data_IF_703313440467
#
_entry.id   IF_703313440467
#
_cell.length_a   1.000
_cell.length_b   1.000
_cell.length_c   1.000
_cell.angle_alpha   90.00
_cell.angle_beta   90.00
_cell.angle_gamma   90.00
#
_symmetry.space_group_name_H-M   'P 1'
#
loop_
_entity.id
_entity.type
_entity.pdbx_description
1 polymer ?
#
# COMPACT_ATOMS: atom_id res chain seq x y z
N UNK A 1 2.03 22.60 -31.07
CA UNK A 1 2.03 21.57 -32.00
C UNK A 1 3.66 21.20 -32.49
N UNK A 2 4.18 19.83 -32.16
CA UNK A 2 5.09 19.38 -32.41
C UNK A 2 4.65 18.42 -33.55
N UNK A 3 4.59 18.58 -34.59
CA UNK A 3 4.54 17.42 -35.48
C UNK A 3 5.82 16.48 -35.75
N UNK A 4 4.96 15.44 -35.23
CA UNK A 4 5.66 14.30 -35.40
C UNK A 4 5.38 13.53 -36.77
N UNK A 5 6.42 13.30 -37.61
CA UNK A 5 6.21 12.67 -39.01
C UNK A 5 8.12 12.40 -39.24
N UNK A 6 7.75 11.01 -38.84
CA UNK A 6 9.00 10.26 -39.41
C UNK A 6 8.28 8.51 -39.10
N UNK A 7 8.94 8.06 -40.09
CA UNK A 7 7.87 6.23 -40.15
C UNK A 7 9.36 5.25 -39.68
N UNK A 8 8.66 4.37 -38.85
CA UNK A 8 9.18 3.56 -38.09
C UNK A 8 8.74 3.12 -36.65
N UNK A 9 8.18 2.03 -36.70
CA UNK A 9 7.41 1.76 -35.08
C UNK A 9 7.47 2.51 -34.30
N UNK A 10 7.43 3.89 -34.12
CA UNK A 10 7.18 4.76 -33.27
C UNK A 10 6.49 4.18 -31.96
N UNK A 11 7.43 4.03 -30.92
CA UNK A 11 6.55 3.86 -29.72
C UNK A 11 6.19 4.49 -28.86
N UNK A 12 5.35 5.56 -29.17
CA UNK A 12 4.59 6.42 -28.64
C UNK A 12 4.98 5.91 -27.19
N UNK A 13 5.92 6.94 -26.54
CA UNK A 13 6.49 7.29 -25.25
C UNK A 13 5.10 7.94 -24.72
N UNK A 14 3.95 7.26 -24.04
CA UNK A 14 2.78 7.73 -23.38
C UNK A 14 3.57 8.27 -22.06
N UNK A 15 3.17 9.78 -21.53
CA UNK A 15 4.05 10.39 -19.95
C UNK A 15 2.56 9.73 -19.25
N UNK A 16 3.70 9.24 -18.03
CA UNK A 16 2.89 8.76 -16.99
C UNK A 16 3.03 9.50 -15.82
N UNK A 17 2.77 11.21 -15.93
CA UNK A 17 2.56 11.85 -15.63
C UNK A 17 0.73 12.00 -14.83
N UNK A 18 1.16 11.74 -13.59
CA UNK A 18 -0.16 11.59 -13.10
C UNK A 18 -0.90 10.33 -12.87
N UNK A 19 0.01 8.92 -13.18
CA UNK A 19 -0.53 8.00 -13.16
C UNK A 19 -0.18 7.32 -11.71
N UNK A 20 -1.32 6.98 -10.49
CA UNK A 20 -0.41 6.42 -9.39
C UNK A 20 -0.96 5.24 -9.25
N UNK A 21 -1.83 4.48 -10.16
CA UNK A 21 -1.82 3.16 -10.37
C UNK A 21 -0.94 2.37 -11.39
N UNK A 22 -0.36 1.17 -10.86
CA UNK A 22 0.64 -0.02 -11.74
C UNK A 22 -0.05 -0.77 -12.94
N UNK A 23 -1.49 -0.67 -12.66
CA UNK A 23 -2.06 -1.75 -13.66
C UNK A 23 -2.58 -0.81 -14.64
N UNK A 24 -3.05 0.09 -14.43
CA UNK A 24 -3.40 1.69 -15.55
C UNK A 24 -1.86 1.49 -15.65
N UNK A 25 -1.20 2.20 -15.61
CA UNK A 25 0.49 2.31 -16.08
C UNK A 25 0.72 1.68 -17.12
N UNK A 26 0.70 -0.01 -16.66
CA UNK A 26 1.55 -0.88 -17.74
C UNK A 26 0.15 -1.13 -18.48
N UNK A 27 -1.02 -1.11 -18.35
CA UNK A 27 -2.56 -1.60 -19.39
C UNK A 27 -2.51 0.13 -20.65
N UNK A 28 -1.84 1.10 -19.90
CA UNK A 28 -1.70 2.07 -21.39
C UNK A 28 -0.56 2.47 -21.96
N UNK A 29 0.87 1.23 -21.63
CA UNK A 29 1.96 1.35 -22.01
C UNK A 29 2.90 2.39 -21.90
N UNK A 30 2.40 3.03 -20.80
CA UNK A 30 3.28 4.08 -20.43
C UNK A 30 4.53 4.29 -19.76
N UNK A 31 5.81 4.71 -19.98
CA UNK A 31 7.11 4.11 -19.43
C UNK A 31 7.15 4.47 -17.89
N UNK A 32 7.41 3.27 -17.98
CA UNK A 32 7.50 2.97 -16.46
C UNK A 32 9.34 2.48 -16.14
N UNK A 33 9.73 3.42 -15.07
CA UNK A 33 10.57 2.89 -14.62
C UNK A 33 11.08 2.01 -13.72
N UNK A 34 11.98 0.79 -14.39
CA UNK A 34 11.68 -0.26 -13.58
C UNK A 34 12.92 -0.66 -11.80
N UNK A 35 12.05 -0.65 -11.28
CA UNK A 35 11.80 -0.35 -9.59
C UNK A 35 11.79 -2.10 -8.99
N UNK A 36 11.04 -2.94 -10.01
CA UNK A 36 10.54 -3.92 -9.48
C UNK A 36 11.27 -4.95 -8.88
N UNK A 37 13.02 -5.09 -8.97
CA UNK A 37 13.83 -5.66 -8.17
C UNK A 37 13.72 -5.33 -6.85
N UNK A 38 13.42 -3.93 -6.37
CA UNK A 38 13.46 -3.79 -5.06
C UNK A 38 11.83 -4.12 -4.30
N UNK A 39 11.40 -4.12 -5.06
CA UNK A 39 9.73 -4.61 -4.62
C UNK A 39 9.87 -5.97 -4.48
N UNK A 40 10.31 -7.03 -5.44
CA UNK A 40 10.89 -8.59 -4.85
C UNK A 40 11.72 -8.62 -4.02
N UNK A 41 12.45 -7.71 -3.62
CA UNK A 41 13.44 -7.60 -2.28
C UNK A 41 12.71 -7.06 -1.51
N UNK A 42 12.00 -6.44 -1.13
CA UNK A 42 10.88 -5.71 -0.24
C UNK A 42 9.92 -6.83 0.07
N UNK A 43 9.40 -7.64 -0.78
CA UNK A 43 8.35 -8.61 -0.80
C UNK A 43 9.09 -9.72 0.34
N UNK A 44 10.41 -9.91 -0.06
CA UNK A 44 11.13 -11.53 0.78
C UNK A 44 11.98 -11.38 1.53
N UNK A 45 12.30 -9.92 2.12
CA UNK A 45 13.28 -9.59 3.06
C UNK A 45 12.26 -9.98 4.57
N UNK A 46 11.79 -9.14 4.77
CA UNK A 46 10.64 -8.80 6.05
C UNK A 46 9.22 -8.91 5.55
N UNK A 47 8.38 -8.89 6.75
CA UNK A 47 7.21 -8.72 6.85
C UNK A 47 6.38 -7.70 6.80
N UNK A 48 6.88 -6.65 7.72
CA UNK A 48 6.44 -4.87 8.35
C UNK A 48 6.99 -3.56 8.18
N UNK A 49 6.44 -3.01 7.47
CA UNK A 49 7.05 -1.86 6.45
C UNK A 49 6.38 -0.34 6.70
N UNK A 50 7.14 0.39 6.88
CA UNK A 50 6.49 1.78 6.96
C UNK A 50 7.36 2.61 6.63
N UNK A 51 6.85 3.35 5.00
CA UNK A 51 7.27 3.84 4.18
C UNK A 51 6.57 5.57 4.49
N UNK A 52 7.69 6.39 4.85
CA UNK A 52 7.13 7.98 4.80
C UNK A 52 7.54 8.54 3.85
N UNK A 53 7.22 9.69 2.98
CA UNK A 53 7.37 10.19 2.03
C UNK A 53 6.83 11.38 1.35
N UNK A 54 7.33 12.35 1.17
CA UNK A 54 6.29 13.81 0.73
C UNK A 54 5.23 13.22 0.09
N UNK A 55 4.11 14.21 -0.64
CA UNK A 55 3.11 13.72 -1.91
C UNK A 55 4.15 13.70 -3.25
N UNK A 56 3.32 13.10 -4.18
CA UNK A 56 4.45 12.83 -5.58
C UNK A 56 5.70 11.91 -5.46
N UNK A 57 6.09 11.55 -4.54
CA UNK A 57 7.02 10.70 -4.33
C UNK A 57 6.68 9.16 -4.46
N UNK A 58 5.58 8.48 -5.69
CA UNK A 58 5.53 7.47 -5.94
C UNK A 58 5.24 6.35 -4.89
N UNK A 59 4.57 6.77 -3.85
CA UNK A 59 3.70 5.93 -2.67
C UNK A 59 2.71 4.96 -2.87
N UNK A 60 1.96 5.78 -3.95
CA UNK A 60 0.23 4.72 -4.46
C UNK A 60 1.08 4.03 -5.07
N UNK A 61 1.76 4.32 -6.21
CA UNK A 61 2.34 3.41 -7.29
C UNK A 61 2.95 2.65 -6.74
N UNK A 62 3.78 2.46 -5.55
CA UNK A 62 4.69 1.51 -5.02
C UNK A 62 3.64 0.27 -3.98
N UNK A 63 2.59 0.64 -3.69
CA UNK A 63 1.35 0.32 -2.98
C UNK A 63 0.64 -0.79 -4.09
N UNK A 64 0.01 0.17 -4.94
CA UNK A 64 -0.49 -0.54 -6.32
C UNK A 64 0.71 -1.45 -6.69
N UNK A 65 2.15 -1.33 -7.04
CA UNK A 65 2.74 -2.77 -7.68
C UNK A 65 2.82 -3.57 -6.58
N UNK A 66 2.81 -3.39 -5.12
CA UNK A 66 2.75 -4.29 -4.87
C UNK A 66 1.75 -5.25 -4.07
N UNK A 67 0.52 -4.96 -4.80
CA UNK A 67 -0.71 -5.53 -4.69
C UNK A 67 -0.52 -6.14 -6.16
N UNK A 68 -0.62 -6.06 -7.23
CA UNK A 68 -0.31 -6.46 -8.18
C UNK A 68 0.40 -7.64 -8.41
N UNK A 69 1.74 -7.82 -7.22
CA UNK A 69 2.59 -8.71 -7.38
C UNK A 69 1.92 -9.58 -6.37
N UNK A 70 1.22 -8.88 -4.99
CA UNK A 70 0.52 -10.04 -4.02
C UNK A 70 -0.72 -11.20 -4.81
N UNK A 71 -1.71 -9.94 -5.89
CA UNK A 71 -2.30 -10.78 -6.41
C UNK A 71 -1.92 -11.81 -7.67
N UNK A 72 -0.95 -12.34 -7.91
CA UNK A 72 -0.53 -12.77 -9.02
C UNK A 72 -0.46 -12.18 -10.34
N UNK A 73 -0.68 -11.18 -10.64
CA UNK A 73 -1.00 -10.13 -11.94
C UNK A 73 0.37 -10.60 -12.46
N UNK A 74 0.69 -11.63 -13.36
CA UNK A 74 2.28 -11.76 -13.71
C UNK A 74 2.11 -10.69 -14.98
N UNK A 75 1.49 -10.99 -15.83
CA UNK A 75 1.40 -10.33 -17.32
C UNK A 75 1.75 -8.91 -17.25
N UNK A 76 1.50 -8.00 -15.81
CA UNK A 76 2.00 -6.68 -15.69
C UNK A 76 3.49 -6.47 -15.66
N UNK A 77 3.68 -7.79 -15.56
CA UNK A 77 5.21 -7.53 -15.12
C UNK A 77 6.03 -8.06 -16.07
N UNK A 78 5.88 -8.27 -17.13
CA UNK A 78 6.34 -8.57 -18.61
C UNK A 78 7.35 -7.72 -19.05
N UNK A 79 8.71 -7.93 -18.75
CA UNK A 79 9.79 -7.14 -19.39
C UNK A 79 10.74 -6.79 -17.83
N UNK A 80 10.00 -6.93 -17.41
CA UNK A 80 10.74 -6.18 -16.28
C UNK A 80 11.41 -6.98 -15.28
N UNK A 81 12.37 -6.42 -14.35
CA UNK A 81 13.01 -7.34 -13.64
C UNK A 81 12.85 -8.47 -12.56
N UNK A 82 11.36 -8.38 -11.90
CA UNK A 82 10.54 -9.10 -10.99
C UNK A 82 10.08 -10.16 -12.19
N UNK A 83 9.74 -10.24 -13.23
CA UNK A 83 9.59 -11.51 -13.78
C UNK A 83 10.81 -12.88 -13.95
N UNK A 84 11.87 -12.00 -14.11
CA UNK A 84 12.95 -13.17 -13.42
C UNK A 84 13.23 -13.55 -12.64
N UNK A 85 12.93 -12.30 -11.39
CA UNK A 85 13.04 -13.21 -9.93
C UNK A 85 11.94 -13.94 -9.88
N UNK A 86 10.93 -13.83 -9.70
CA UNK A 86 10.13 -14.44 -8.97
C UNK A 86 9.78 -15.79 -10.24
N UNK A 87 9.18 -16.75 -9.46
CA UNK A 87 8.83 -18.00 -10.03
C UNK A 87 7.13 -18.51 -9.49
N UNK A 88 6.71 -18.25 -8.63
CA UNK A 88 5.65 -18.73 -8.06
C UNK A 88 4.59 -18.03 -8.68
N UNK A 89 4.45 -16.98 -8.79
CA UNK A 89 3.34 -16.35 -8.91
C UNK A 89 2.29 -16.44 -7.92
N UNK A 90 2.87 -16.44 -6.14
CA UNK A 90 1.34 -17.09 -5.35
C UNK A 90 0.21 -15.69 -5.94
N UNK A 91 -1.54 -16.43 -5.33
CA UNK A 91 -2.40 -15.28 -5.22
C UNK A 91 -2.58 -14.84 -3.56
N UNK A 92 -1.99 -14.35 -2.87
CA UNK A 92 -2.08 -13.93 -1.80
C UNK A 92 -3.77 -13.13 -1.72
N UNK A 93 -4.62 -13.20 -0.10
CA UNK A 93 -5.31 -12.71 -0.11
C UNK A 93 -4.66 -11.08 0.06
N UNK A 94 -5.22 -10.27 -0.40
CA UNK A 94 -4.88 -8.56 -0.47
C UNK A 94 -5.65 -7.73 0.30
N UNK A 95 -5.68 -7.02 1.27
CA UNK A 95 -6.56 -5.91 1.73
C UNK A 95 -5.40 -4.85 1.60
N UNK A 96 -6.16 -4.04 0.96
CA UNK A 96 -5.90 -2.30 0.21
C UNK A 96 -7.02 -1.36 1.47
N UNK A 97 -5.96 -0.63 2.02
CA UNK A 97 -6.80 0.52 2.51
C UNK A 97 -5.98 2.00 1.74
N UNK A 98 -6.94 2.67 1.29
CA UNK A 98 -6.55 4.23 0.76
C UNK A 98 -7.65 5.00 1.74
N UNK A 99 -6.72 6.03 2.41
CA UNK A 99 -7.39 6.83 3.13
C UNK A 99 -7.39 8.35 2.40
N UNK A 100 -6.78 8.16 1.44
CA UNK A 100 -6.79 9.60 0.12
C UNK A 100 -7.88 10.06 -0.23
N UNK A 101 -8.67 8.63 -0.66
CA UNK A 101 -10.13 8.67 -1.07
C UNK A 101 -10.98 9.93 -0.85
N UNK A 102 -11.20 9.82 0.54
CA UNK A 102 -12.02 10.74 1.54
C UNK A 102 -11.74 12.21 2.28
N UNK A 103 -12.61 13.04 2.49
CA UNK A 103 -11.98 13.84 3.05
C UNK A 103 -12.65 13.57 4.62
N UNK A 104 -11.64 14.19 5.92
CA UNK A 104 -12.05 13.77 7.02
C UNK A 104 -12.34 15.08 7.86
N UNK A 105 -13.80 15.18 7.74
CA UNK A 105 -14.65 16.91 8.47
C UNK A 105 -14.61 16.20 9.87
N UNK A 106 -14.99 15.33 9.73
CA UNK A 106 -16.09 14.26 10.94
C UNK A 106 -15.54 13.06 11.49
N UNK A 107 -15.52 12.72 12.53
CA UNK A 107 -15.44 11.47 12.78
C UNK A 107 -15.94 10.12 11.96
N UNK A 108 -17.71 10.38 11.69
CA UNK A 108 -17.94 9.45 11.16
C UNK A 108 -17.60 9.45 9.72
N UNK A 109 -16.86 10.13 9.02
CA UNK A 109 -16.29 10.04 7.64
C UNK A 109 -15.43 9.53 7.77
N UNK A 110 -14.80 8.74 8.81
CA UNK A 110 -13.45 7.98 9.00
C UNK A 110 -14.44 6.35 9.13
N UNK A 111 -15.13 6.71 9.77
CA UNK A 111 -15.74 5.05 10.68
C UNK A 111 -16.61 4.66 9.00
N UNK A 112 -17.31 5.79 8.29
CA UNK A 112 -17.68 5.30 7.24
C UNK A 112 -16.38 4.87 6.21
N UNK A 113 -15.35 5.37 5.68
CA UNK A 113 -14.51 4.75 5.45
C UNK A 113 -14.19 3.08 5.39
N UNK A 114 -13.89 3.12 6.88
CA UNK A 114 -13.45 2.22 7.49
C UNK A 114 -14.61 1.02 7.27
N UNK A 115 -16.25 1.20 7.72
CA UNK A 115 -17.08 0.01 7.13
C UNK A 115 -17.26 0.00 5.97
N UNK A 116 -17.21 0.61 5.02
CA UNK A 116 -16.99 0.30 3.45
C UNK A 116 -16.26 -0.30 3.37
N UNK A 117 -14.58 -0.02 3.08
CA UNK A 117 -13.35 -0.98 3.37
C UNK A 117 -13.77 -2.36 3.84
N UNK A 118 -14.55 -2.68 4.88
CA UNK A 118 -14.95 -4.04 5.72
C UNK A 118 -16.09 -4.65 4.50
N UNK A 119 -16.88 -3.79 4.69
CA UNK A 119 -18.10 -4.86 3.80
C UNK A 119 -17.30 -4.74 2.74
N UNK A 120 -16.72 -4.27 1.38
CA UNK A 120 -16.34 -5.13 0.77
C UNK A 120 -15.40 -6.23 0.61
N UNK A 121 -14.71 -6.49 1.68
CA UNK A 121 -13.90 -7.59 2.02
C UNK A 121 -14.43 -8.40 2.74
N UNK A 122 -15.78 -8.55 3.64
CA UNK A 122 -16.64 -9.00 3.83
C UNK A 122 -17.49 -10.26 3.07
N UNK A 123 -17.98 -9.18 1.51
CA UNK A 123 -18.16 -9.78 0.56
C UNK A 123 -17.62 -11.36 -0.28
N UNK A 124 -16.28 -11.13 -0.02
CA UNK A 124 -15.78 -11.97 -0.02
C UNK A 124 -15.08 -13.20 0.78
N UNK A 125 -15.01 -12.69 1.84
CA UNK A 125 -14.49 -13.44 2.89
C UNK A 125 -15.59 -14.01 3.68
N UNK A 126 -16.55 -13.51 3.42
CA UNK A 126 -17.96 -13.50 5.08
C UNK A 126 -18.14 -12.58 6.16
N UNK A 127 -18.48 -12.73 6.98
CA UNK A 127 -18.99 -11.71 8.17
C UNK A 127 -19.48 -12.85 9.22
N UNK A 128 -19.00 -12.21 10.63
CA UNK A 128 -19.78 -13.17 11.78
C UNK A 128 -20.82 -12.29 12.19
N UNK A 129 -21.71 -12.88 13.12
CA UNK A 129 -22.90 -11.85 13.53
C UNK A 129 -22.00 -11.38 15.09
N UNK A 130 -21.15 -12.31 15.40
CA UNK A 130 -20.49 -11.71 16.75
C UNK A 130 -19.70 -10.82 16.80
N UNK A 131 -18.84 -10.40 15.36
CA UNK A 131 -18.24 -9.06 14.64
C UNK A 131 -18.52 -7.77 15.40
N UNK A 132 -18.74 -7.25 15.82
CA UNK A 132 -19.63 -5.98 16.50
C UNK A 132 -19.25 -5.38 16.46
N UNK A 133 -17.65 -4.73 16.65
CA UNK A 133 -16.15 -3.65 16.27
C UNK A 133 -15.92 -3.81 14.60
N UNK A 134 -15.40 -2.52 14.27
CA UNK A 134 -14.37 -2.90 13.09
C UNK A 134 -12.73 -3.33 13.15
N UNK A 135 -12.94 -3.41 14.18
CA UNK A 135 -11.50 -3.98 15.04
C UNK A 135 -12.15 -5.63 14.92
N UNK A 136 -12.85 -5.82 15.69
CA UNK A 136 -13.60 -7.34 15.15
C UNK A 136 -13.65 -7.98 14.15
N UNK A 137 -14.20 -7.00 13.20
CA UNK A 137 -14.47 -7.79 11.80
C UNK A 137 -13.15 -7.48 10.96
N UNK A 138 -11.90 -6.54 11.56
CA UNK A 138 -10.87 -7.04 10.57
C UNK A 138 -10.49 -8.31 11.37
N UNK A 139 -10.09 -8.50 12.17
CA UNK A 139 -9.82 -9.61 12.92
C UNK A 139 -9.61 -11.30 12.31
N UNK A 140 -11.37 -10.95 12.24
CA UNK A 140 -11.99 -12.24 11.86
C UNK A 140 -12.26 -12.52 10.42
N UNK A 141 -12.16 -11.57 9.41
CA UNK A 141 -12.12 -11.39 8.01
C UNK A 141 -10.22 -11.95 7.91
N UNK A 142 -9.39 -11.21 8.42
CA UNK A 142 -8.07 -11.70 8.37
C UNK A 142 -7.98 -13.35 8.60
N UNK A 143 -8.79 -13.47 9.79
CA UNK A 143 -8.78 -15.40 9.69
C UNK A 143 -9.38 -16.33 8.99
N UNK A 144 -10.54 -15.91 8.41
CA UNK A 144 -11.37 -16.42 7.30
C UNK A 144 -10.70 -16.18 6.22
N UNK A 145 -9.71 -14.99 5.82
CA UNK A 145 -9.49 -15.42 4.14
C UNK A 145 -8.30 -16.06 4.48
N UNK A 146 -7.26 -16.41 5.43
CA UNK A 146 -6.17 -17.48 5.56
C UNK A 146 -6.68 -18.60 5.56
N UNK A 147 -8.07 -19.16 6.39
CA UNK A 147 -8.64 -20.06 6.17
C UNK A 147 -8.99 -21.04 4.89
N UNK A 148 -9.48 -20.13 4.52
CA UNK A 148 -10.21 -20.03 3.22
C UNK A 148 -9.44 -20.21 1.63
N UNK A 149 -8.38 -19.80 1.52
CA UNK A 149 -7.29 -19.97 0.82
C UNK A 149 -5.80 -20.71 1.05
N UNK A 150 -6.00 -21.00 2.36
CA UNK A 150 -4.38 -21.53 2.93
C UNK A 150 -3.06 -20.68 2.91
N UNK A 151 -3.56 -18.85 2.55
CA UNK A 151 -2.23 -18.56 1.95
C UNK A 151 -2.69 -17.30 3.44
N UNK A 152 -1.54 -16.95 3.92
CA UNK A 152 -1.48 -15.62 4.78
C UNK A 152 -1.21 -14.07 3.97
N UNK A 153 -2.25 -13.56 4.98
CA UNK A 153 -2.89 -12.05 4.21
C UNK A 153 -1.56 -10.85 3.88
N UNK A 154 -2.05 -10.19 2.58
CA UNK A 154 -1.04 -9.23 2.38
C UNK A 154 -1.85 -7.84 3.17
N UNK A 155 -1.45 -6.94 3.56
CA UNK A 155 -2.59 -5.48 4.14
C UNK A 155 -1.51 -4.25 4.03
N UNK A 156 -2.29 -3.84 2.84
CA UNK A 156 -1.57 -2.76 1.90
C UNK A 156 -2.51 -1.25 2.89
N UNK A 157 -1.53 -0.36 3.72
CA UNK A 157 -2.91 0.82 3.97
C UNK A 157 -1.83 2.16 3.56
N UNK A 158 -2.65 2.54 2.44
CA UNK A 158 -1.97 3.92 2.09
C UNK A 158 -2.20 5.46 2.33
N UNK A 159 -1.64 6.39 2.77
CA UNK A 159 -1.90 7.32 3.55
C UNK A 159 -2.67 7.48 4.61
N UNK A 160 -2.07 6.71 5.17
CA UNK A 160 -2.72 6.40 6.91
C UNK A 160 -3.13 7.73 7.97
N UNK A 161 -2.48 8.65 7.19
CA UNK A 161 -2.50 9.76 8.58
C UNK A 161 -3.24 11.02 7.44
N UNK A 162 -3.89 10.55 6.09
CA UNK A 162 -5.10 11.86 5.76
C UNK A 162 -5.38 12.06 6.56
N UNK A 163 -6.19 11.26 7.48
CA UNK A 163 -7.57 11.30 8.38
C UNK A 163 -6.94 12.81 9.02
N UNK A 164 -5.82 12.61 9.73
CA UNK A 164 -4.98 13.35 10.98
C UNK A 164 -4.77 14.51 10.17
N UNK A 165 -4.18 14.58 8.78
CA UNK A 165 -3.93 16.37 8.01
C UNK A 165 -4.82 16.95 7.70
N UNK A 166 -5.90 16.19 7.25
CA UNK A 166 -7.11 17.13 7.14
C UNK A 166 -8.09 17.56 8.17
N UNK A 167 -7.69 17.17 9.19
CA UNK A 167 -7.88 17.75 10.98
C UNK A 167 -7.33 18.27 11.58
N UNK A 168 -6.01 19.07 11.09
CA UNK A 168 -4.86 19.71 11.20
C UNK A 168 -5.56 20.90 12.53
N UNK A 169 -6.51 21.42 12.11
CA UNK A 169 -6.82 22.97 12.39
C UNK A 169 -7.68 22.60 13.88
N UNK A 170 -8.12 21.32 13.76
CA UNK A 170 -8.88 20.92 14.81
C UNK A 170 -8.44 19.62 15.87
N UNK A 171 -7.94 19.99 16.81
CA UNK A 171 -7.16 19.29 17.39
C UNK A 171 -8.38 18.16 18.42
N UNK A 172 -9.12 18.63 18.98
CA UNK A 172 -10.36 17.80 19.59
C UNK A 172 -10.98 16.42 18.49
N UNK A 173 -10.83 16.86 17.01
CA UNK A 173 -11.12 15.87 16.23
C UNK A 173 -10.11 14.61 15.82
N UNK A 174 -8.61 15.76 15.91
CA UNK A 174 -7.96 14.87 15.55
C UNK A 174 -7.49 14.31 16.33
N UNK A 175 -7.64 14.12 17.68
CA UNK A 175 -7.68 13.56 18.74
C UNK A 175 -8.70 11.85 18.50
N UNK A 176 -9.70 12.13 18.20
CA UNK A 176 -10.75 11.03 18.12
C UNK A 176 -10.75 10.39 16.67
N UNK A 177 -10.15 11.35 15.50
CA UNK A 177 -9.52 10.29 14.46
C UNK A 177 -8.80 9.47 14.90
N UNK A 178 -7.26 9.92 15.33
CA UNK A 178 -6.24 8.85 15.80
C UNK A 178 -6.82 7.73 16.75
N UNK A 179 -7.48 7.89 17.81
CA UNK A 179 -7.94 7.12 18.73
C UNK A 179 -8.87 5.75 17.97
N UNK A 180 -9.61 6.24 16.98
CA UNK A 180 -10.37 5.42 16.10
C UNK A 180 -9.09 4.36 15.32
N UNK A 181 -8.41 5.13 14.42
CA UNK A 181 -7.30 4.54 13.72
C UNK A 181 -6.64 3.46 14.66
N UNK A 182 -5.83 3.50 15.58
CA UNK A 182 -5.50 3.19 16.71
C UNK A 182 -6.56 1.99 16.81
N UNK A 183 -7.50 2.43 17.38
CA UNK A 183 -8.64 0.82 17.77
C UNK A 183 -8.86 0.44 16.63
N UNK A 184 -9.11 0.52 15.60
CA UNK A 184 -9.08 -0.24 14.22
C UNK A 184 -7.82 -1.53 13.75
N UNK A 185 -6.84 -0.69 13.90
CA UNK A 185 -5.13 -1.27 13.74
C UNK A 185 -4.83 -2.08 14.84
N UNK A 186 -5.53 -1.97 16.00
CA UNK A 186 -5.08 -2.85 17.19
C UNK A 186 -5.16 -4.00 17.45
N UNK A 187 -5.82 -5.14 16.22
CA UNK A 187 -5.59 -6.22 16.48
C UNK A 187 -4.30 -6.85 15.21
N UNK A 188 -3.71 -6.37 14.38
CA UNK A 188 -3.03 -6.46 13.41
C UNK A 188 -1.75 -7.17 14.71
N UNK A 189 -1.46 -6.69 15.47
CA UNK A 189 -0.44 -7.44 16.92
C UNK A 189 -0.23 -8.57 16.85
N UNK A 190 -1.51 -9.21 17.12
CA UNK A 190 -1.71 -10.47 17.58
C UNK A 190 -2.54 -11.29 16.64
N UNK A 191 -1.89 -10.86 14.90
CA UNK A 191 -2.59 -11.70 13.77
C UNK A 191 -1.24 -12.15 12.83
N UNK A 192 0.30 -11.85 13.57
CA UNK A 192 1.47 -12.19 12.49
C UNK A 192 1.42 -13.37 12.22
N UNK A 193 0.90 -14.14 12.74
CA UNK A 193 0.79 -16.05 12.02
C UNK A 193 0.41 -16.04 10.21
N UNK A 194 -1.13 -14.70 10.84
CA UNK A 194 -1.82 -14.96 9.18
C UNK A 194 -1.54 -13.91 8.36
N UNK A 195 -0.18 -12.92 8.64
CA UNK A 195 -0.21 -12.00 8.14
C UNK A 195 1.28 -12.31 6.80
N UNK A 196 1.39 -12.37 5.73
CA UNK A 196 2.45 -12.60 4.88
C UNK A 196 3.12 -10.99 4.85
N UNK A 197 2.70 -10.02 4.61
CA UNK A 197 3.04 -8.90 4.35
C UNK A 197 1.93 -7.72 5.03
N UNK A 198 2.72 -6.30 5.84
CA UNK A 198 1.82 -5.00 6.22
C UNK A 198 2.99 -4.37 5.24
N UNK A 199 2.12 -3.22 4.15
CA UNK A 199 3.04 -1.95 4.37
C UNK A 199 2.42 -1.26 4.85
N UNK A 200 2.38 0.14 5.10
CA UNK A 200 1.90 1.42 5.24
C UNK A 200 2.36 2.79 4.95
N UNK A 201 2.13 3.35 4.61
CA UNK A 201 2.73 4.51 3.66
C UNK A 201 2.12 5.88 4.38
N UNK A 202 2.28 6.80 4.40
CA UNK A 202 2.34 8.53 4.87
C UNK A 202 2.90 9.59 4.60
N UNK A 203 2.91 10.43 4.95
CA UNK A 203 3.56 11.51 4.72
C UNK A 203 4.31 12.07 6.65
N UNK A 204 3.70 11.87 7.17
CA UNK A 204 3.81 12.38 8.76
C UNK A 204 5.00 10.86 9.42
N UNK A 205 6.07 11.03 10.11
CA UNK A 205 6.22 9.64 10.88
C UNK A 205 6.30 10.19 12.57
N UNK A 206 5.39 11.47 12.37
CA UNK A 206 5.08 11.62 14.32
C UNK A 206 3.73 10.84 14.68
N UNK A 207 2.63 10.85 13.50
CA UNK A 207 1.18 10.08 13.21
C UNK A 207 1.78 8.68 13.90
N UNK A 208 3.03 8.07 13.38
CA UNK A 208 3.22 6.83 12.81
C UNK A 208 2.65 6.08 14.38
N UNK A 209 3.85 6.86 15.04
CA UNK A 209 4.01 6.11 16.37
C UNK A 209 2.88 5.75 17.18
N UNK A 210 1.82 7.17 17.38
CA UNK A 210 1.09 7.17 18.03
C UNK A 210 0.15 6.06 17.44
N UNK A 211 -0.28 5.79 16.39
CA UNK A 211 -1.08 4.61 15.91
C UNK A 211 -0.71 3.41 15.77
N UNK A 212 0.63 3.01 15.63
CA UNK A 212 1.03 1.86 15.41
C UNK A 212 2.04 1.42 16.50
N UNK A 213 1.94 2.08 17.73
CA UNK A 213 3.17 1.71 18.37
C UNK A 213 3.09 0.85 19.01
N UNK A 214 2.31 -0.85 18.87
CA UNK A 214 1.77 -1.99 19.22
C UNK A 214 2.22 -3.16 18.17
N UNK A 215 2.85 -2.39 16.73
CA UNK A 215 3.50 -3.10 15.98
C UNK A 215 5.50 -2.94 16.13
N UNK A 216 5.61 -4.40 17.00
CA UNK A 216 6.79 -4.46 17.45
C UNK A 216 7.98 -4.72 16.50
N UNK A 217 7.73 -5.24 15.43
CA UNK A 217 8.58 -4.92 14.19
C UNK A 217 8.25 -4.58 12.97
N UNK A 218 7.96 -3.11 12.92
CA UNK A 218 7.81 -2.33 12.02
C UNK A 218 9.35 -1.96 11.79
N UNK A 219 9.67 -1.69 10.22
CA UNK A 219 10.86 -1.47 9.71
C UNK A 219 10.75 -0.23 9.51
N UNK A 220 11.21 0.99 8.94
CA UNK A 220 11.15 2.37 8.53
C UNK A 220 11.87 2.61 7.45
N UNK A 221 11.72 2.11 6.53
CA UNK A 221 12.38 2.46 5.27
C UNK A 221 12.15 3.93 4.43
N UNK A 222 11.96 4.74 5.04
CA UNK A 222 12.41 5.99 4.75
C UNK A 222 13.76 6.74 4.47
N UNK A 223 14.44 6.20 5.58
CA UNK A 223 15.70 7.04 5.84
C UNK A 223 16.85 6.09 5.43
N UNK A 224 16.85 4.63 4.87
CA UNK A 224 17.86 3.93 4.32
C UNK A 224 17.90 3.82 2.55
N UNK A 225 17.28 4.14 2.33
CA UNK A 225 16.83 4.26 0.45
C UNK A 225 17.43 5.63 -0.08
N UNK A 226 17.47 6.81 0.54
CA UNK A 226 18.13 7.85 0.52
C UNK A 226 19.67 7.62 -0.10
N UNK A 227 20.20 7.56 0.99
CA UNK A 227 22.05 6.69 0.86
C UNK A 227 22.32 5.65 -0.14
N UNK A 228 21.83 4.96 -0.42
CA UNK A 228 21.53 4.02 -1.72
C UNK A 228 21.26 4.14 -3.00
N UNK A 229 20.51 5.00 -3.01
CA UNK A 229 20.03 5.84 -4.38
C UNK A 229 21.58 6.98 -4.62
N UNK A 230 21.62 7.50 -4.06
CA UNK A 230 22.40 8.67 -4.03
C UNK A 230 23.79 7.94 -4.96
N UNK A 231 24.37 7.09 -4.22
CA UNK A 231 25.72 6.01 -4.71
C UNK A 231 26.02 5.85 -6.07
N UNK A 232 24.21 5.20 -6.11
CA UNK A 232 24.41 4.56 -7.74
C UNK A 232 24.33 5.85 -8.82
N UNK A 233 24.13 7.02 -8.72
CA UNK A 233 23.32 7.94 -9.67
C UNK A 233 24.61 8.72 -9.32
N UNK A 234 25.94 9.00 -8.55
CA UNK A 234 27.27 9.89 -8.28
C UNK A 234 27.97 8.81 -9.37
N UNK A 235 28.00 7.86 -9.39
CA UNK A 235 28.88 7.09 -10.81
C UNK A 235 28.85 7.23 -12.01
N UNK A 236 27.75 7.46 -12.94
CA UNK A 236 27.47 7.80 -14.08
C UNK A 236 27.76 8.93 -14.87
N UNK A 237 28.85 9.47 -13.61
CA UNK A 237 28.53 10.91 -14.38
C UNK A 237 30.53 11.53 -14.37
N UNK A 238 31.10 10.77 -14.29
CA UNK A 238 32.33 11.25 -14.47
C UNK A 238 33.28 10.68 -15.89
#
# INVERSE_FOLDING_TARGET
>A
EISCSLVGSEMCIRDSIGIQNFEQLRNRNCVYVDKTELVYRLANTDSVYFLSRPRRFGKSLLVSTLEAYFQGKKDLFKGLAMERLEKDWNVYPVFHIDFSLTKYTTLFDLQEQLNLFLLRCEKVYGAEKEEKTPAARLQGMIRRAYEQTGLPVVVLIDEYDAPLLDSNSNIPLQQELRNELRKFFSPLKGLGQYLRFLFITGISKFSQMSIFSELNNLKNISTVSYTHLRAHETADNL
#
